data_IF_363998477015
#
_entry.id   IF_363998477015
#
_cell.length_a   1.000
_cell.length_b   1.000
_cell.length_c   1.000
_cell.angle_alpha   90.00
_cell.angle_beta   90.00
_cell.angle_gamma   90.00
#
_symmetry.space_group_name_H-M   'P 1'
#
loop_
_entity.id
_entity.type
_entity.pdbx_description
1 polymer ?
#
# COMPACT_ATOMS: atom_id res chain seq x y z
N UNK A 1 39.88 32.35 -58.68
CA UNK A 1 39.10 32.28 -57.46
C UNK A 1 38.61 30.91 -57.23
N UNK A 2 38.89 30.45 -55.84
CA UNK A 2 38.31 29.23 -55.54
C UNK A 2 37.35 29.32 -54.00
N UNK A 3 35.94 28.72 -53.92
CA UNK A 3 35.22 28.52 -53.44
C UNK A 3 35.40 27.79 -52.25
N UNK A 4 35.48 27.81 -50.95
CA UNK A 4 35.40 26.89 -50.17
C UNK A 4 34.28 26.74 -49.41
N UNK A 5 33.48 25.57 -49.87
CA UNK A 5 31.98 25.42 -49.20
C UNK A 5 32.39 24.76 -48.00
N UNK A 6 32.14 25.49 -46.77
CA UNK A 6 32.12 24.73 -45.07
C UNK A 6 30.63 24.11 -44.92
N UNK A 7 30.81 22.74 -45.41
CA UNK A 7 29.80 21.98 -44.16
C UNK A 7 30.04 21.80 -43.19
N UNK A 8 28.62 22.53 -42.15
CA UNK A 8 28.56 22.41 -40.82
C UNK A 8 27.96 21.10 -40.39
N UNK A 9 28.39 20.32 -40.45
CA UNK A 9 27.75 18.91 -39.41
C UNK A 9 27.40 19.57 -38.31
N UNK A 10 25.77 19.69 -37.93
CA UNK A 10 25.22 20.01 -36.62
C UNK A 10 24.67 18.61 -36.05
N UNK A 11 25.67 18.00 -34.82
CA UNK A 11 25.79 17.23 -34.12
C UNK A 11 24.10 17.25 -33.13
N UNK A 12 23.16 16.41 -33.61
CA UNK A 12 21.81 16.55 -32.71
C UNK A 12 22.42 15.52 -31.59
N UNK A 13 22.51 16.30 -30.44
CA UNK A 13 22.45 15.34 -29.39
C UNK A 13 21.07 14.84 -29.10
N UNK A 14 20.80 13.06 -29.21
CA UNK A 14 19.62 12.90 -28.73
C UNK A 14 19.61 12.87 -27.17
N UNK A 15 18.62 13.69 -26.28
CA UNK A 15 18.64 13.30 -24.70
C UNK A 15 17.98 12.52 -24.68
N UNK A 16 18.47 11.42 -24.41
CA UNK A 16 17.26 10.24 -24.04
C UNK A 16 16.13 11.01 -22.79
N UNK A 17 14.76 10.61 -23.63
CA UNK A 17 14.04 11.30 -22.48
C UNK A 17 13.83 10.18 -21.74
N UNK A 18 14.12 10.15 -20.41
CA UNK A 18 13.37 9.62 -19.47
C UNK A 18 12.09 10.01 -19.05
N UNK A 19 11.52 8.32 -19.66
CA UNK A 19 10.09 8.15 -19.29
C UNK A 19 10.03 8.03 -17.61
N UNK A 20 9.76 9.31 -17.10
CA UNK A 20 9.27 9.05 -15.47
C UNK A 20 8.06 8.02 -15.68
N UNK A 21 7.88 6.75 -15.88
CA UNK A 21 6.47 5.92 -15.48
C UNK A 21 6.15 6.67 -14.05
N UNK A 22 4.51 6.59 -14.00
CA UNK A 22 3.90 7.65 -12.72
C UNK A 22 4.17 6.79 -11.96
N UNK A 23 4.50 7.29 -11.15
CA UNK A 23 4.58 6.47 -9.97
C UNK A 23 3.55 5.36 -8.90
N UNK A 24 3.90 4.11 -9.04
CA UNK A 24 2.76 3.21 -8.65
C UNK A 24 2.59 3.08 -7.23
N UNK A 25 1.92 2.06 -7.00
CA UNK A 25 1.65 1.80 -5.50
C UNK A 25 2.31 0.62 -4.96
N UNK A 26 3.11 0.00 -4.50
CA UNK A 26 3.75 -1.30 -3.88
C UNK A 26 4.05 -1.03 -2.47
N UNK A 27 2.70 -1.89 -1.54
CA UNK A 27 2.84 -2.15 -0.39
C UNK A 27 3.43 -3.49 0.12
N UNK A 28 3.97 -3.87 1.42
CA UNK A 28 3.64 -5.00 2.39
C UNK A 28 2.62 -4.99 3.11
N UNK A 29 1.90 -5.92 3.40
CA UNK A 29 0.79 -5.51 4.61
C UNK A 29 1.15 -7.25 5.04
N UNK A 30 1.49 -6.86 6.34
CA UNK A 30 1.62 -7.80 7.43
C UNK A 30 0.47 -7.97 8.40
N UNK A 31 -0.43 -9.27 8.53
CA UNK A 31 -2.25 -9.15 9.14
C UNK A 31 -1.83 -10.05 10.52
N UNK A 32 -1.97 -9.81 11.34
CA UNK A 32 -1.88 -10.79 12.65
C UNK A 32 -3.48 -10.83 12.94
N UNK A 33 -3.65 -12.17 13.26
CA UNK A 33 -5.29 -12.88 13.99
C UNK A 33 -5.07 -11.74 15.48
N UNK A 34 -6.53 -12.17 16.14
CA UNK A 34 -6.69 -11.83 17.38
C UNK A 34 -5.82 -12.67 18.47
N UNK A 35 -5.13 -12.08 19.43
CA UNK A 35 -4.27 -12.69 20.22
C UNK A 35 -2.28 -12.49 19.59
N UNK A 36 -2.56 -12.55 18.08
CA UNK A 36 -1.39 -12.11 17.35
C UNK A 36 -0.26 -13.47 16.98
N UNK A 37 -1.44 -14.69 17.09
CA UNK A 37 -0.60 -16.05 16.95
C UNK A 37 -0.85 -16.75 15.53
N UNK A 38 -1.80 -15.75 14.72
CA UNK A 38 -1.82 -15.98 13.36
C UNK A 38 -1.08 -15.08 12.65
N UNK A 39 0.15 -15.27 11.64
CA UNK A 39 -0.04 -13.94 10.91
C UNK A 39 0.45 -14.83 9.03
N UNK A 40 -0.01 -13.42 8.66
CA UNK A 40 0.29 -13.74 7.02
C UNK A 40 0.61 -12.41 6.47
N UNK A 41 1.53 -12.57 5.58
CA UNK A 41 2.50 -11.19 4.81
C UNK A 41 2.05 -11.37 3.32
N UNK A 42 1.74 -10.30 2.75
CA UNK A 42 1.44 -10.43 1.60
C UNK A 42 1.96 -8.91 0.74
N UNK A 43 1.79 -8.74 -0.53
CA UNK A 43 2.14 -7.49 -0.94
C UNK A 43 0.79 -7.26 -2.38
N UNK A 44 0.62 -6.04 -2.11
CA UNK A 44 -0.07 -5.34 -2.72
C UNK A 44 0.33 -4.17 -4.08
N UNK A 45 0.10 -4.55 -4.87
CA UNK A 45 0.74 -3.39 -6.28
C UNK A 45 -0.33 -2.89 -6.85
N UNK A 46 -0.03 -1.79 -7.36
CA UNK A 46 -1.22 -0.73 -8.06
C UNK A 46 -0.49 0.16 -8.55
N UNK A 47 -0.96 -0.50 -10.51
CA UNK A 47 0.01 0.37 -11.15
C UNK A 47 -0.94 1.13 -12.12
N UNK A 48 -0.49 2.73 -12.74
CA UNK A 48 -1.40 2.78 -13.34
C UNK A 48 -2.18 1.82 -14.30
N UNK A 49 -1.23 0.69 -15.15
CA UNK A 49 -1.44 0.14 -16.45
C UNK A 49 -2.06 -1.57 -16.00
N UNK A 50 -2.79 -1.40 -14.06
CA UNK A 50 -3.54 -2.74 -14.08
C UNK A 50 -2.70 -3.34 -12.58
N UNK A 51 -2.96 -4.25 -11.68
CA UNK A 51 -2.76 -4.80 -10.70
C UNK A 51 -2.56 -5.91 -11.12
N UNK A 52 -0.73 -5.96 -10.25
CA UNK A 52 0.36 -7.15 -10.63
C UNK A 52 0.61 -7.46 -8.55
N UNK A 53 0.52 -8.48 -9.01
CA UNK A 53 0.95 -9.78 -7.62
C UNK A 53 -0.21 -10.78 -7.57
N UNK A 54 0.42 -11.70 -6.68
CA UNK A 54 -0.74 -12.75 -5.69
C UNK A 54 -0.75 -12.08 -4.39
N UNK A 55 -1.88 -11.65 -4.26
CA UNK A 55 -2.55 -11.50 -3.14
C UNK A 55 -3.18 -12.79 -2.41
N UNK A 56 -2.61 -12.74 -1.11
CA UNK A 56 -3.08 -14.50 -0.52
C UNK A 56 -4.67 -14.18 -0.29
N UNK A 57 -5.20 -15.31 -0.83
CA UNK A 57 -6.41 -15.50 -0.23
C UNK A 57 -7.26 -14.81 -1.62
N UNK A 58 -8.57 -14.51 -0.94
CA UNK A 58 -9.59 -13.60 -1.53
C UNK A 58 -9.69 -12.17 -1.86
N UNK A 59 -9.09 -11.94 -1.18
CA UNK A 59 -8.35 -10.01 -1.73
C UNK A 59 -8.25 -10.07 -3.26
N UNK A 60 -9.55 -9.47 -3.90
CA UNK A 60 -9.20 -8.71 -5.59
C UNK A 60 -8.18 -7.80 -5.30
N UNK A 61 -7.17 -7.78 -6.04
CA UNK A 61 -6.16 -6.60 -6.10
C UNK A 61 -7.07 -5.20 -6.56
N UNK A 62 -7.78 -5.70 -7.58
CA UNK A 62 -8.25 -3.98 -8.09
C UNK A 62 -8.97 -3.58 -7.04
N UNK A 63 -10.25 -4.75 -6.20
CA UNK A 63 -10.98 -3.96 -5.36
C UNK A 63 -10.12 -3.10 -4.05
N UNK A 64 -9.06 -4.16 -3.84
CA UNK A 64 -7.77 -3.13 -2.90
C UNK A 64 -7.63 -1.99 -2.92
N UNK A 65 -6.72 -2.10 -4.42
CA UNK A 65 -6.36 -0.51 -5.12
C UNK A 65 -7.32 0.59 -5.42
N UNK A 66 -8.73 0.18 -5.35
CA UNK A 66 -10.12 1.06 -5.60
C UNK A 66 -10.31 1.34 -3.91
N UNK A 67 -10.07 0.33 -3.12
CA UNK A 67 -10.35 0.93 -1.35
C UNK A 67 -8.56 1.77 -0.92
N UNK A 68 -7.73 1.66 -1.51
CA UNK A 68 -6.59 2.54 -1.00
C UNK A 68 -6.56 4.04 -2.18
N UNK A 69 -7.77 4.24 -2.62
CA UNK A 69 -7.87 5.49 -3.20
C UNK A 69 -8.66 6.00 -2.62
N UNK A 70 -10.01 5.29 -2.25
CA UNK A 70 -10.81 6.01 -0.83
C UNK A 70 -10.25 6.42 -0.13
N UNK A 71 -9.01 5.22 0.52
CA UNK A 71 -8.56 6.16 1.91
C UNK A 71 -7.88 6.94 1.79
N UNK A 72 -7.19 7.18 0.86
CA UNK A 72 -6.61 8.88 0.40
C UNK A 72 -5.10 8.93 1.32
N UNK A 73 -5.27 10.30 1.38
CA UNK A 73 -3.92 10.80 2.52
C UNK A 73 -4.05 10.18 3.62
N UNK A 74 -4.81 9.64 4.08
CA UNK A 74 -4.75 8.77 5.55
C UNK A 74 -3.86 8.02 5.45
N UNK A 75 -3.64 7.26 4.46
CA UNK A 75 -2.75 5.91 4.63
C UNK A 75 -1.13 6.63 4.64
N UNK A 76 -0.94 7.96 5.02
CA UNK A 76 0.28 8.40 5.49
C UNK A 76 0.48 8.67 7.04
N UNK A 77 -0.55 8.01 7.77
CA UNK A 77 -0.59 8.74 9.46
C UNK A 77 -0.15 7.23 10.02
N UNK A 78 0.93 7.51 10.84
CA UNK A 78 1.66 6.67 11.69
C UNK A 78 0.70 5.59 11.95
N UNK A 79 -0.72 5.70 12.42
CA UNK A 79 -1.83 4.60 12.37
C UNK A 79 -2.90 5.08 11.96
N UNK A 80 -3.72 4.11 11.27
CA UNK A 80 -5.22 4.09 11.06
C UNK A 80 -6.26 3.70 12.10
N UNK A 81 -5.51 3.72 13.56
CA UNK A 81 -6.55 3.44 14.24
C UNK A 81 -5.90 3.97 15.69
N UNK A 82 -7.21 4.81 16.70
CA UNK A 82 -6.68 4.90 17.82
C UNK A 82 -7.55 4.46 19.10
N UNK A 83 -6.53 4.18 19.96
CA UNK A 83 -7.15 3.39 21.43
C UNK A 83 -7.83 4.31 22.22
N UNK A 84 -9.47 3.69 22.54
CA UNK A 84 -10.08 4.58 22.97
C UNK A 84 -9.96 4.60 24.46
N UNK A 85 -9.42 5.79 25.29
CA UNK A 85 -9.05 5.97 26.75
C UNK A 85 -9.88 5.47 27.20
N UNK A 86 -9.37 4.63 28.37
CA UNK A 86 -9.86 4.00 29.94
C UNK A 86 -10.54 2.65 29.17
N UNK A 87 -10.70 2.34 28.10
CA UNK A 87 -10.62 1.01 27.50
C UNK A 87 -9.84 -0.14 27.63
N UNK A 88 -10.06 -1.64 28.38
CA UNK A 88 -9.30 -2.47 28.04
C UNK A 88 -9.94 -3.69 27.34
N UNK A 89 -8.83 -4.65 26.73
CA UNK A 89 -9.04 -5.22 26.41
C UNK A 89 -8.51 -6.76 26.75
N UNK A 90 -8.93 -8.37 26.85
CA UNK A 90 -8.26 -9.10 27.59
C UNK A 90 -7.07 -9.85 26.21
N UNK A 91 -7.66 -9.89 25.20
CA UNK A 91 -7.23 -10.17 23.92
C UNK A 91 -6.28 -8.64 23.11
N UNK A 92 -5.29 -8.75 22.23
CA UNK A 92 -5.00 -7.92 21.26
C UNK A 92 -5.99 -7.85 20.42
N UNK A 93 -6.37 -7.13 19.70
CA UNK A 93 -7.33 -6.95 18.86
C UNK A 93 -6.39 -7.58 17.13
N UNK A 94 -7.28 -8.27 16.07
CA UNK A 94 -6.61 -8.29 14.96
C UNK A 94 -5.71 -6.91 14.46
N UNK A 95 -5.05 -6.98 14.12
CA UNK A 95 -3.98 -5.92 14.11
C UNK A 95 -2.95 -6.11 12.65
N UNK A 96 -2.82 -4.85 12.13
CA UNK A 96 -1.93 -5.12 10.67
C UNK A 96 -0.85 -3.81 10.64
N UNK A 97 0.46 -4.36 9.75
CA UNK A 97 1.46 -3.25 9.29
C UNK A 97 1.15 -3.33 8.04
N UNK A 98 1.19 -1.98 7.78
CA UNK A 98 1.35 -1.62 6.01
C UNK A 98 2.42 -0.60 5.86
N UNK A 99 3.55 -1.39 5.09
CA UNK A 99 4.72 -0.70 4.89
C UNK A 99 5.37 -0.30 3.50
N UNK A 100 5.47 0.39 2.76
CA UNK A 100 6.06 0.25 1.00
C UNK A 100 6.07 1.95 0.46
N UNK A 101 5.40 2.05 -0.83
CA UNK A 101 5.21 3.41 -1.29
C UNK A 101 4.08 4.01 -2.14
N UNK A 102 3.66 4.49 -2.34
CA UNK A 102 2.18 4.74 -2.69
C UNK A 102 2.58 6.34 -3.63
N UNK A 103 2.69 6.28 -5.00
CA UNK A 103 3.10 7.76 -5.97
C UNK A 103 4.51 8.24 -5.67
N UNK A 104 5.35 7.18 -5.49
CA UNK A 104 6.75 7.50 -5.01
C UNK A 104 6.49 8.47 -3.26
N UNK A 105 6.13 8.06 -2.93
CA UNK A 105 5.91 8.65 -1.30
C UNK A 105 5.89 7.08 -0.27
N UNK A 106 6.46 7.48 0.79
CA UNK A 106 7.07 5.95 1.75
C UNK A 106 5.47 6.50 2.76
N UNK A 107 4.91 4.85 2.68
CA UNK A 107 3.79 4.44 3.83
C UNK A 107 4.62 3.67 4.70
N UNK A 108 4.07 4.06 6.16
CA UNK A 108 4.20 2.68 7.46
C UNK A 108 3.67 3.77 8.13
N UNK A 109 2.53 2.49 8.18
CA UNK A 109 1.43 2.87 8.91
C UNK A 109 1.00 1.35 9.81
N UNK A 110 0.42 1.18 10.78
CA UNK A 110 -0.22 0.46 11.66
C UNK A 110 -2.05 0.71 11.60
N UNK A 111 -2.76 -0.80 11.64
CA UNK A 111 -4.07 -0.12 12.01
C UNK A 111 -4.16 -1.58 13.22
N UNK A 112 -5.39 -1.32 13.93
CA UNK A 112 -6.14 -2.41 14.48
C UNK A 112 -7.40 -2.23 14.86
N UNK A 113 -8.25 -3.33 14.74
CA UNK A 113 -9.91 -3.44 14.43
C UNK A 113 -10.79 -4.06 15.56
N UNK A 114 -11.40 -3.61 16.22
CA UNK A 114 -12.47 -4.12 17.03
C UNK A 114 -11.75 -3.92 18.43
N UNK A 115 -12.51 -4.51 19.82
CA UNK A 115 -12.25 -4.20 20.92
C UNK A 115 -11.81 -2.52 21.52
N UNK A 116 -11.23 -1.86 21.85
CA UNK A 116 -11.14 -0.57 22.15
C UNK A 116 -10.46 -0.16 21.34
N UNK A 117 -10.20 -0.18 19.82
CA UNK A 117 -9.83 0.57 18.67
C UNK A 117 -10.85 0.95 18.03
N UNK A 118 -10.56 2.67 17.16
CA UNK A 118 -11.88 3.10 16.67
C UNK A 118 -10.69 3.17 15.09
N UNK A 119 -11.35 2.18 14.46
CA UNK A 119 -10.43 2.87 13.27
C UNK A 119 -10.68 4.31 12.66
N UNK A 120 -9.73 4.94 11.58
CA UNK A 120 -9.51 6.66 11.46
C UNK A 120 -10.27 6.47 9.86
N UNK A 121 -10.74 5.51 9.33
CA UNK A 121 -11.05 5.06 8.02
C UNK A 121 -12.16 4.16 8.41
N UNK A 122 -13.14 4.09 7.19
CA UNK A 122 -14.34 3.39 7.38
C UNK A 122 -13.45 1.64 7.19
N UNK A 123 -14.47 0.73 8.15
CA UNK A 123 -13.69 -0.94 8.22
C UNK A 123 -13.68 -1.59 7.20
N UNK A 124 -14.91 -1.21 6.29
CA UNK A 124 -15.30 -1.71 5.14
C UNK A 124 -14.07 -1.49 4.15
N UNK A 125 -13.48 -0.38 3.89
CA UNK A 125 -12.06 -0.41 3.44
C UNK A 125 -10.72 -0.83 3.56
N UNK A 126 -10.74 -1.05 4.96
CA UNK A 126 -9.56 -1.67 5.45
C UNK A 126 -9.75 -3.01 5.44
N UNK A 127 -10.61 -3.61 5.34
CA UNK A 127 -11.38 -5.14 5.08
C UNK A 127 -10.78 -5.74 3.64
N UNK A 128 -11.20 -4.55 2.58
CA UNK A 128 -11.09 -4.51 1.44
C UNK A 128 -9.04 -4.66 1.28
N UNK A 129 -8.27 -3.94 2.11
CA UNK A 129 -6.54 -3.63 2.26
C UNK A 129 -6.19 -4.74 2.48
N UNK A 130 -6.80 -5.17 3.91
CA UNK A 130 -6.14 -5.91 4.74
C UNK A 130 -7.17 -6.87 5.09
N UNK A 131 -6.21 -8.31 5.18
CA UNK A 131 -7.13 -9.97 5.53
C UNK A 131 -6.22 -10.24 6.75
N UNK A 132 -7.34 -10.03 7.76
CA UNK A 132 -6.83 -10.71 8.71
C UNK A 132 -7.28 -11.96 9.03
N UNK A 133 -5.99 -12.57 9.74
CA UNK A 133 -6.30 -13.76 9.72
C UNK A 133 -7.36 -14.55 10.20
N UNK A 134 -7.87 -15.40 10.25
CA UNK A 134 -8.90 -15.77 11.50
C UNK A 134 -8.12 -16.39 12.46
N UNK A 135 -8.82 -16.66 13.88
CA UNK A 135 -8.20 -16.67 14.87
C UNK A 135 -8.29 -18.54 14.73
N UNK A 136 -7.41 -18.93 15.18
CA UNK A 136 -6.58 -20.22 14.82
C UNK A 136 -7.93 -21.43 15.49
N UNK A 137 -9.16 -21.63 15.29
CA UNK A 137 -9.90 -22.46 15.89
C UNK A 137 -9.12 -23.49 16.76
N UNK A 138 -9.28 -23.55 18.44
CA UNK A 138 -8.46 -24.74 18.66
C UNK A 138 -9.34 -25.95 18.76
N UNK A 139 -8.99 -26.98 18.24
CA UNK A 139 -9.33 -28.39 18.14
C UNK A 139 -9.32 -28.90 19.55
#
# INVERSE_FOLDING_TARGET
MRAILLLGAVLALAVPTVSAGTPGTSLTITAWSVGGRTMHTYRLTCAPAGVRGPVAGTLRPADACAALREIGARIYLPALSEHLKGCNYIQAPPRASIVGTRNGRRVRTAVQVGGCERPLVPVRLLRRVVRFPAAAVRA
#
